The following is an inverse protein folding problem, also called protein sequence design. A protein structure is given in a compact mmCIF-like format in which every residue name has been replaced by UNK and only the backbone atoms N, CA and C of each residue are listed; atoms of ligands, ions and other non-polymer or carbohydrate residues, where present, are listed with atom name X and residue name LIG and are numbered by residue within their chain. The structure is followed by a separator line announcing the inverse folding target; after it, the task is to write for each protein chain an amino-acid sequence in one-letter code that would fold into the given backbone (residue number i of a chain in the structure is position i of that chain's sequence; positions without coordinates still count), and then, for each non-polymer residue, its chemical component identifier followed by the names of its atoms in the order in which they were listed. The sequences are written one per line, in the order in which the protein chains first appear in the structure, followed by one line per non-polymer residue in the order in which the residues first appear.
data_IF_815110410233
#
_entry.id   IF_815110410233
#
_cell.length_a   1.000
_cell.length_b   1.000
_cell.length_c   1.000
_cell.angle_alpha   90.00
_cell.angle_beta   90.00
_cell.angle_gamma   90.00
#
_symmetry.space_group_name_H-M   'P 1'
#
loop_
_entity.id
_entity.type
_entity.pdbx_description
1 polymer ?
#
# COMPACT_ATOMS: atom_id res chain seq x y z
N UNK A 1 33.43 59.75 -3.61
CA UNK A 1 32.46 58.86 -4.59
C UNK A 1 32.11 57.57 -3.52
N UNK A 2 30.92 57.99 -3.13
CA UNK A 2 30.26 56.65 -2.52
C UNK A 2 29.36 55.93 -3.22
N UNK A 3 30.10 54.80 -2.74
CA UNK A 3 29.28 53.27 -3.66
C UNK A 3 28.21 52.86 -3.04
N UNK A 4 27.03 53.05 -3.13
CA UNK A 4 25.41 52.39 -2.46
C UNK A 4 25.44 51.37 -2.78
N UNK A 5 25.69 50.06 -2.40
CA UNK A 5 25.36 48.49 -2.38
C UNK A 5 23.48 48.87 -2.02
N UNK A 6 22.82 48.34 -3.25
CA UNK A 6 21.06 48.40 -2.76
C UNK A 6 20.92 46.51 -2.55
N UNK A 7 20.83 46.52 -1.16
CA UNK A 7 20.02 45.12 -0.98
C UNK A 7 18.88 44.73 -1.44
N UNK A 8 18.61 43.67 -2.45
CA UNK A 8 16.81 44.06 -2.94
C UNK A 8 16.90 42.86 -1.74
N UNK A 9 15.71 42.82 -1.12
CA UNK A 9 15.01 42.27 -0.31
C UNK A 9 14.07 41.78 -1.81
N UNK A 10 13.69 40.59 -1.42
CA UNK A 10 13.14 39.07 -2.04
C UNK A 10 11.94 39.43 -1.69
N UNK A 11 11.28 40.21 -1.61
CA UNK A 11 9.42 40.08 -1.51
C UNK A 11 8.93 39.06 -2.35
N UNK A 12 8.61 38.10 -2.06
CA UNK A 12 7.87 36.73 -2.39
C UNK A 12 6.88 36.93 -2.33
N UNK A 13 5.70 37.22 -3.28
CA UNK A 13 4.32 36.96 -3.77
C UNK A 13 3.89 36.47 -2.41
N UNK A 14 2.99 37.11 -1.29
CA UNK A 14 2.31 36.21 -0.41
C UNK A 14 1.11 35.54 -1.22
N UNK A 15 1.31 34.14 -1.18
CA UNK A 15 -0.05 33.52 -2.52
C UNK A 15 -0.95 33.48 -1.54
N UNK A 16 -1.87 33.88 -1.47
CA UNK A 16 -3.37 34.57 -0.89
C UNK A 16 -3.86 32.81 -0.07
N UNK A 17 -4.37 32.86 1.34
CA UNK A 17 -4.74 32.15 1.66
C UNK A 17 -5.84 31.33 1.10
N UNK A 18 -6.27 30.41 0.78
CA UNK A 18 -7.90 29.84 0.38
C UNK A 18 -9.04 30.67 1.56
N UNK A 19 -9.84 31.37 1.27
CA UNK A 19 -10.81 31.75 1.73
C UNK A 19 -11.71 30.82 1.66
N UNK A 20 -11.65 30.61 2.88
CA UNK A 20 -12.65 29.70 3.85
C UNK A 20 -12.64 28.15 3.30
N UNK A 21 -11.90 27.29 3.20
CA UNK A 21 -11.89 25.78 2.25
C UNK A 21 -13.38 25.80 2.85
N UNK A 22 -14.29 25.03 1.62
CA UNK A 22 -15.72 24.31 1.32
C UNK A 22 -15.10 23.05 2.24
N UNK A 23 -15.35 22.79 3.15
CA UNK A 23 -15.53 21.37 4.05
C UNK A 23 -16.24 20.34 3.51
N UNK A 24 -15.68 19.19 2.71
CA UNK A 24 -16.60 18.20 2.19
C UNK A 24 -16.89 17.36 3.52
N UNK A 25 -18.05 16.79 3.78
CA UNK A 25 -17.81 16.63 4.61
C UNK A 25 -17.29 14.65 4.38
N UNK A 26 -16.75 14.25 5.67
CA UNK A 26 -16.04 12.79 5.96
C UNK A 26 -17.40 12.18 5.95
N UNK A 27 -18.34 11.74 5.23
CA UNK A 27 -19.50 10.44 5.67
C UNK A 27 -18.85 9.55 6.28
N UNK A 28 -18.72 9.34 7.38
CA UNK A 28 -18.84 7.77 8.76
C UNK A 28 -20.36 7.31 8.51
N UNK A 29 -20.74 6.24 7.62
CA UNK A 29 -21.72 5.40 7.72
C UNK A 29 -22.14 5.78 9.32
N UNK A 30 -23.89 5.62 9.77
CA UNK A 30 -23.81 5.76 10.76
C UNK A 30 -24.28 4.59 11.40
N UNK A 31 -22.83 3.51 12.30
CA UNK A 31 -22.42 2.71 12.83
C UNK A 31 -22.86 2.52 14.17
N UNK A 32 -24.15 1.97 14.23
CA UNK A 32 -24.53 1.63 15.18
C UNK A 32 -23.92 1.74 16.79
N UNK A 33 -24.68 1.76 17.84
CA UNK A 33 -23.70 1.75 19.39
C UNK A 33 -22.71 1.57 19.69
N UNK A 34 -21.98 1.77 20.57
CA UNK A 34 -20.40 1.57 20.88
C UNK A 34 -20.72 -0.20 20.51
N UNK A 35 -19.73 -0.52 19.26
CA UNK A 35 -19.54 -2.18 19.37
C UNK A 35 -18.23 -2.49 20.93
N UNK A 36 -18.72 -3.71 21.58
CA UNK A 36 -17.92 -4.08 22.11
C UNK A 36 -16.01 -4.49 21.23
N UNK A 37 -15.56 -4.11 22.54
CA UNK A 37 -14.09 -4.85 21.69
C UNK A 37 -14.04 -6.12 20.83
N UNK A 38 -14.17 -6.20 19.99
CA UNK A 38 -14.31 -7.33 19.08
C UNK A 38 -13.20 -7.69 18.44
N UNK A 39 -13.12 -9.19 18.27
CA UNK A 39 -11.64 -9.38 17.73
C UNK A 39 -11.49 -9.03 15.97
N UNK A 40 -10.27 -8.66 15.40
CA UNK A 40 -10.08 -8.55 14.08
C UNK A 40 -10.69 -9.17 13.28
N UNK A 41 -10.70 -10.50 13.28
CA UNK A 41 -11.48 -11.61 12.33
C UNK A 41 -13.01 -11.09 12.21
N UNK A 42 -13.83 -11.08 13.63
CA UNK A 42 -15.44 -10.65 13.53
C UNK A 42 -15.49 -9.01 12.35
N UNK A 43 -14.50 -8.18 12.78
CA UNK A 43 -13.90 -7.25 12.45
C UNK A 43 -14.52 -7.30 10.62
N UNK A 44 -13.72 -8.20 10.10
CA UNK A 44 -13.26 -8.41 8.77
C UNK A 44 -14.56 -8.97 7.96
N UNK A 45 -15.05 -10.09 8.87
CA UNK A 45 -16.48 -11.03 8.19
C UNK A 45 -17.12 -10.15 8.28
N UNK A 46 -17.27 -8.70 9.13
CA UNK A 46 -18.60 -7.83 9.32
C UNK A 46 -18.65 -6.94 8.89
N UNK A 47 -17.46 -6.95 7.98
CA UNK A 47 -17.33 -5.74 7.10
C UNK A 47 -18.54 -5.32 6.24
N UNK A 48 -19.02 -4.27 6.19
CA UNK A 48 -20.40 -3.92 5.69
C UNK A 48 -21.89 -4.99 5.90
N UNK A 49 -21.29 -5.26 6.50
CA UNK A 49 -22.77 -5.90 7.26
C UNK A 49 -23.77 -5.21 8.00
N UNK A 50 -25.50 -5.47 7.47
CA UNK A 50 -25.88 -4.94 8.15
C UNK A 50 -26.61 -3.32 7.56
N UNK A 51 -25.73 -2.83 6.55
CA UNK A 51 -25.33 -1.27 6.02
C UNK A 51 -26.63 -1.20 5.12
N UNK A 52 -27.68 -1.80 5.12
CA UNK A 52 -29.39 -0.97 4.33
C UNK A 52 -30.30 -1.57 5.31
N UNK A 53 -30.70 -0.53 6.07
CA UNK A 53 -31.98 -0.50 6.64
C UNK A 53 -33.18 -0.85 6.19
N UNK A 54 -33.37 -0.40 4.78
CA UNK A 54 -34.61 -0.23 3.96
C UNK A 54 -34.99 -2.10 3.65
N UNK A 55 -34.39 -2.85 3.50
CA UNK A 55 -34.60 -4.07 2.64
C UNK A 55 -33.67 -5.12 4.21
N UNK A 56 -33.03 -4.64 5.28
CA UNK A 56 -32.37 -5.74 5.87
C UNK A 56 -31.30 -6.29 5.13
N UNK A 57 -30.70 -6.10 4.18
CA UNK A 57 -30.12 -7.16 3.49
C UNK A 57 -28.88 -7.24 4.45
N UNK A 58 -28.21 -8.76 4.23
CA UNK A 58 -26.91 -8.77 4.96
C UNK A 58 -25.65 -8.19 4.18
N UNK A 59 -25.67 -8.33 3.16
CA UNK A 59 -24.48 -7.52 1.86
C UNK A 59 -24.99 -6.28 1.73
N UNK A 60 -24.18 -5.25 1.79
CA UNK A 60 -24.06 -3.69 1.02
C UNK A 60 -24.80 -3.78 -0.07
N UNK A 61 -26.05 -3.25 -0.08
CA UNK A 61 -26.13 -2.79 -1.82
C UNK A 61 -25.29 -1.85 -2.85
N UNK A 62 -25.05 -1.64 -3.89
CA UNK A 62 -24.29 -1.25 -5.02
C UNK A 62 -25.23 -0.17 -5.56
N UNK A 63 -24.53 0.88 -5.36
CA UNK A 63 -25.29 2.42 -5.75
C UNK A 63 -24.40 2.55 -6.75
N UNK A 64 -24.39 2.07 -8.08
CA UNK A 64 -23.97 3.00 -9.42
C UNK A 64 -24.24 4.41 -9.31
N UNK A 65 -25.11 5.15 -8.51
CA UNK A 65 -25.37 6.25 -9.18
C UNK A 65 -24.32 7.60 -8.54
N UNK A 66 -24.41 8.37 -10.10
CA UNK A 66 -23.28 9.45 -10.26
C UNK A 66 -23.86 10.65 -9.19
N UNK A 67 -25.02 10.73 -9.61
CA UNK A 67 -25.70 12.07 -8.56
C UNK A 67 -26.88 11.83 -7.83
N UNK A 68 -27.64 12.21 -7.08
CA UNK A 68 -28.10 12.47 -5.73
C UNK A 68 -29.58 13.71 -6.00
N UNK A 69 -30.87 13.31 -5.83
CA UNK A 69 -31.43 14.19 -5.83
C UNK A 69 -31.36 15.34 -4.35
N UNK A 70 -31.87 16.36 -4.38
CA UNK A 70 -31.97 17.44 -3.12
C UNK A 70 -33.37 17.52 -2.81
N UNK A 71 -33.26 17.39 -1.66
CA UNK A 71 -35.17 18.10 -0.98
C UNK A 71 -35.10 19.55 -1.19
N UNK A 72 -34.22 19.77 -0.89
CA UNK A 72 -34.74 21.70 -1.48
C UNK A 72 -33.34 22.52 -1.94
N UNK A 73 -33.52 23.96 -2.06
CA UNK A 73 -32.33 24.38 -2.26
C UNK A 73 -31.35 24.45 -0.93
N UNK A 74 -30.34 24.33 -0.68
CA UNK A 74 -29.29 24.15 0.08
C UNK A 74 -29.50 23.27 0.85
N UNK A 75 -30.20 21.79 0.74
CA UNK A 75 -30.43 21.01 1.28
C UNK A 75 -29.64 19.70 1.07
N UNK A 76 -29.67 18.68 1.34
CA UNK A 76 -28.93 17.54 1.02
C UNK A 76 -29.20 16.33 1.39
N UNK A 77 -29.30 15.07 1.12
CA UNK A 77 -29.41 13.41 1.89
C UNK A 77 -27.91 13.39 2.49
N UNK A 78 -27.07 13.91 2.48
CA UNK A 78 -25.70 13.70 2.46
C UNK A 78 -25.00 13.13 1.43
N UNK A 79 -25.74 12.85 0.41
CA UNK A 79 -25.02 12.45 -1.01
C UNK A 79 -25.61 13.35 -2.06
N UNK A 80 -24.71 13.73 -2.64
CA UNK A 80 -24.97 15.06 -3.57
C UNK A 80 -24.10 14.33 -5.10
N UNK A 81 -22.64 13.96 -5.18
CA UNK A 81 -21.95 13.30 -6.52
C UNK A 81 -20.93 12.07 -5.90
N UNK A 82 -20.73 11.13 -6.78
CA UNK A 82 -20.46 10.13 -6.21
C UNK A 82 -19.02 10.04 -6.58
N UNK A 83 -17.97 11.54 -6.73
CA UNK A 83 -17.04 11.65 -6.37
C UNK A 83 -16.67 12.39 -5.32
N UNK A 84 -17.36 13.14 -5.05
CA UNK A 84 -17.19 13.23 -2.79
C UNK A 84 -17.48 11.99 -2.31
N UNK A 85 -19.28 11.78 -2.26
CA UNK A 85 -19.20 10.75 -1.30
C UNK A 85 -20.18 9.44 -2.58
N UNK A 86 -20.43 8.74 -1.96
CA UNK A 86 -20.65 7.11 -2.35
C UNK A 86 -21.59 6.03 -1.62
N UNK A 87 -22.22 5.53 -1.28
CA UNK A 87 -23.16 4.58 -0.22
C UNK A 87 -22.31 3.56 0.05
N UNK A 88 -21.74 2.79 -0.83
CA UNK A 88 -21.04 1.65 -0.95
C UNK A 88 -19.87 1.79 -0.74
N UNK A 89 -18.82 2.52 -1.26
CA UNK A 89 -17.59 3.75 -0.95
C UNK A 89 -17.50 3.50 0.46
N UNK A 90 -18.69 4.16 1.04
CA UNK A 90 -18.08 4.81 2.39
C UNK A 90 -18.45 3.90 3.60
N UNK A 91 -19.32 2.74 2.96
CA UNK A 91 -18.89 1.44 3.88
C UNK A 91 -17.84 0.67 4.10
N UNK A 92 -17.45 0.79 2.57
CA UNK A 92 -15.50 0.16 2.43
C UNK A 92 -14.91 1.01 3.52
N UNK A 93 -14.86 2.31 3.42
CA UNK A 93 -14.10 3.04 4.07
C UNK A 93 -14.25 3.33 5.58
N UNK A 94 -15.38 3.00 6.24
CA UNK A 94 -15.61 2.97 7.48
C UNK A 94 -14.75 1.23 7.62
N UNK A 95 -15.10 0.45 7.35
CA UNK A 95 -14.31 -0.84 7.72
C UNK A 95 -12.92 -0.82 7.43
N UNK A 96 -12.54 -0.39 6.34
CA UNK A 96 -11.01 -0.32 6.50
C UNK A 96 -10.15 0.42 7.64
N UNK A 97 -10.81 2.50 8.45
CA UNK A 97 -10.64 2.77 8.94
C UNK A 97 -10.37 2.22 10.21
N UNK A 98 -11.76 1.32 10.61
CA UNK A 98 -11.78 0.33 11.73
C UNK A 98 -10.51 -1.04 11.56
N UNK A 99 -10.20 -1.71 10.20
CA UNK A 99 -9.31 -2.67 10.79
C UNK A 99 -7.96 -2.10 10.65
N UNK A 100 -7.72 -0.68 10.51
CA UNK A 100 -6.54 -0.06 10.50
C UNK A 100 -6.47 0.66 11.92
N UNK A 101 -7.46 0.53 12.78
CA UNK A 101 -7.13 1.95 14.00
C UNK A 101 -7.41 3.08 13.84
N UNK A 102 -7.79 4.04 12.42
CA UNK A 102 -8.00 5.19 11.88
C UNK A 102 -8.94 6.10 12.11
N UNK A 103 -9.36 6.87 11.96
CA UNK A 103 -10.05 7.08 12.13
C UNK A 103 -11.17 7.83 10.69
N UNK A 104 -10.41 7.61 9.89
CA UNK A 104 -10.73 7.95 8.29
C UNK A 104 -9.66 7.26 7.85
N UNK A 105 -10.64 6.83 6.51
CA UNK A 105 -9.91 5.86 5.23
C UNK A 105 -10.39 6.18 3.99
N UNK A 106 -9.45 5.89 2.79
CA UNK A 106 -10.39 6.94 1.52
C UNK A 106 -9.79 5.10 0.54
N UNK A 107 -10.74 5.36 0.05
CA UNK A 107 -10.82 4.40 -1.35
C UNK A 107 -10.70 4.63 -2.96
N UNK A 108 -9.04 4.19 -2.98
CA UNK A 108 -8.61 5.21 -4.66
C UNK A 108 -8.82 3.94 -5.48
N UNK A 109 -8.89 4.55 -6.61
CA UNK A 109 -8.43 3.39 -8.20
C UNK A 109 -7.24 2.75 -8.14
N UNK A 110 -6.18 2.95 -7.22
CA UNK A 110 -4.92 2.12 -7.28
C UNK A 110 -4.27 2.45 -6.03
N UNK A 111 -3.23 1.46 -5.79
CA UNK A 111 -2.15 1.35 -4.54
C UNK A 111 -1.16 2.87 -4.91
N UNK A 112 -0.74 3.16 -6.12
CA UNK A 112 -0.12 4.61 -6.55
C UNK A 112 -1.24 5.66 -6.28
N UNK A 113 -2.49 5.77 -6.71
CA UNK A 113 -3.18 6.63 -6.63
C UNK A 113 -3.43 7.38 -5.13
N UNK A 114 -3.38 6.01 -4.31
CA UNK A 114 -3.15 6.29 -2.96
C UNK A 114 -1.75 7.21 -2.15
N UNK A 115 -0.50 6.20 -2.77
CA UNK A 115 0.89 6.83 -2.52
C UNK A 115 0.51 8.54 -3.06
N UNK A 116 0.45 8.71 -4.38
CA UNK A 116 0.06 9.86 -5.13
C UNK A 116 -0.18 11.29 -4.00
N UNK A 117 -1.74 10.73 -3.66
CA UNK A 117 -2.69 11.58 -2.68
C UNK A 117 -1.92 11.88 -1.45
N UNK A 118 -0.89 11.06 -0.62
CA UNK A 118 -0.83 11.34 0.05
C UNK A 118 0.38 12.08 0.13
N UNK A 119 1.37 11.38 -0.65
CA UNK A 119 2.28 12.30 -0.88
C UNK A 119 2.04 13.74 -1.29
N UNK A 120 1.31 14.37 -2.26
CA UNK A 120 1.31 15.75 -2.91
C UNK A 120 0.25 16.16 -1.87
N UNK A 121 -0.20 15.70 -0.79
CA UNK A 121 -0.94 16.42 0.35
C UNK A 121 0.26 16.55 1.42
N UNK A 122 1.32 15.91 1.69
CA UNK A 122 1.54 15.84 3.24
C UNK A 122 3.02 16.63 2.72
N UNK A 123 3.34 16.45 1.23
CA UNK A 123 4.96 17.17 0.87
C UNK A 123 4.48 17.92 0.19
N UNK A 124 3.91 19.34 0.47
CA UNK A 124 4.54 20.24 -0.83
C UNK A 124 5.44 20.71 -1.45
N UNK A 125 5.08 21.64 -2.65
CA UNK A 125 6.36 21.97 -3.54
C UNK A 125 7.44 22.48 -2.67
N UNK A 126 8.84 22.00 -2.95
CA UNK A 126 9.66 22.05 -2.17
C UNK A 126 9.99 21.52 -0.19
N UNK A 127 9.56 20.34 -0.62
CA UNK A 127 9.13 19.34 0.46
C UNK A 127 10.48 18.59 0.55
N UNK A 128 10.96 18.11 1.68
CA UNK A 128 11.79 17.20 1.45
C UNK A 128 11.90 15.98 1.91
N UNK A 129 11.46 14.94 0.91
CA UNK A 129 10.99 13.87 1.28
C UNK A 129 12.44 12.26 1.43
N UNK A 130 12.18 11.42 3.31
CA UNK A 130 13.21 10.17 2.85
C UNK A 130 12.49 9.44 3.01
N UNK A 131 13.20 8.29 1.81
CA UNK A 131 12.14 7.16 1.23
C UNK A 131 13.29 5.75 1.17
N UNK A 132 12.82 4.55 1.39
CA UNK A 132 13.67 3.81 1.40
C UNK A 132 13.86 3.72 0.08
N UNK A 133 14.74 2.81 -0.42
CA UNK A 133 15.22 3.06 -1.41
C UNK A 133 14.68 1.69 -2.10
N UNK A 134 14.45 0.40 -1.43
CA UNK A 134 14.13 -0.38 -2.02
C UNK A 134 12.93 -1.05 -1.58
N UNK A 135 12.05 0.16 -2.14
CA UNK A 135 10.61 0.10 -2.33
C UNK A 135 9.69 -0.48 -3.44
N UNK A 136 8.66 -0.96 -3.66
CA UNK A 136 8.07 -1.07 -4.83
C UNK A 136 8.19 -0.07 -6.07
N UNK A 137 8.60 -0.54 -6.95
CA UNK A 137 9.44 -0.15 -8.01
C UNK A 137 8.49 1.16 -8.95
N UNK A 138 7.31 1.24 -8.74
CA UNK A 138 6.57 2.15 -8.76
C UNK A 138 6.30 2.88 -8.31
N UNK A 139 6.91 3.01 -6.48
CA UNK A 139 6.97 4.11 -5.48
C UNK A 139 8.40 4.34 -5.69
N UNK A 140 9.32 3.79 -6.44
CA UNK A 140 10.47 4.52 -6.35
C UNK A 140 9.98 5.03 -7.69
N UNK A 141 10.17 4.84 -9.00
CA UNK A 141 9.37 5.88 -9.48
C UNK A 141 8.64 6.92 -9.64
N UNK A 142 7.92 6.90 -8.65
CA UNK A 142 6.95 7.56 -8.35
C UNK A 142 7.32 9.08 -7.97
N UNK A 143 8.87 8.68 -6.87
CA UNK A 143 9.00 9.85 -5.82
C UNK A 143 10.36 10.44 -6.87
N UNK A 144 11.20 9.61 -7.88
CA UNK A 144 11.75 9.76 -8.68
C UNK A 144 11.73 11.34 -9.41
N UNK A 145 10.15 10.87 -10.01
CA UNK A 145 9.17 11.55 -10.50
C UNK A 145 9.29 13.14 -10.25
N UNK A 146 9.02 13.01 -8.67
CA UNK A 146 8.43 14.35 -7.77
C UNK A 146 10.07 14.95 -7.77
N UNK A 147 11.39 14.34 -7.52
CA UNK A 147 12.97 14.90 -7.54
C UNK A 147 12.77 15.47 -8.86
N UNK A 148 12.71 15.15 -10.09
CA UNK A 148 13.20 15.57 -11.79
C UNK A 148 11.94 16.71 -12.03
N UNK A 149 10.94 16.82 -11.05
CA UNK A 149 10.31 17.61 -11.67
C UNK A 149 10.12 19.20 -10.85
N UNK A 150 11.26 18.38 -9.66
CA UNK A 150 11.57 19.92 -8.82
C UNK A 150 10.29 19.89 -7.71
N UNK A 151 9.19 18.82 -7.82
CA UNK A 151 8.25 19.52 -6.46
C UNK A 151 9.06 19.00 -5.19
N UNK A 152 9.75 17.70 -5.06
CA UNK A 152 10.28 17.60 -3.69
C UNK A 152 11.57 17.39 -4.03
N UNK A 153 12.69 17.65 -2.94
CA UNK A 153 14.12 16.75 -2.32
C UNK A 153 13.63 15.74 -1.90
N UNK A 154 14.33 14.41 -2.44
CA UNK A 154 13.90 13.13 -1.60
C UNK A 154 15.14 12.28 -1.92
N UNK A 155 15.24 12.15 -1.04
CA UNK A 155 16.58 11.40 -0.29
C UNK A 155 15.95 9.30 -0.32
N UNK A 156 16.92 9.31 -1.30
CA UNK A 156 16.66 7.75 -1.18
C UNK A 156 17.41 6.66 -0.37
N UNK A 157 17.06 6.02 0.84
CA UNK A 157 18.41 5.32 1.84
C UNK A 157 17.84 3.83 2.28
N UNK A 158 18.62 3.17 2.39
CA UNK A 158 18.87 1.73 2.94
C UNK A 158 18.35 1.38 4.54
N UNK A 159 16.90 0.62 4.99
CA UNK A 159 16.60 0.04 6.17
C UNK A 159 16.76 1.18 7.24
N UNK A 160 17.03 1.01 8.17
CA UNK A 160 16.68 2.14 9.35
C UNK A 160 17.47 2.72 9.73
N UNK A 161 19.00 1.87 9.74
CA UNK A 161 20.14 2.98 9.81
C UNK A 161 20.55 4.00 8.98
N UNK A 162 19.86 3.91 7.24
CA UNK A 162 20.17 4.76 6.45
C UNK A 162 19.11 6.24 7.04
N UNK A 163 17.84 5.97 7.55
CA UNK A 163 16.81 6.20 8.07
C UNK A 163 17.22 7.52 9.31
N UNK A 164 18.32 6.80 9.99
CA UNK A 164 18.51 7.37 11.03
C UNK A 164 19.68 7.93 10.82
N UNK A 165 20.33 7.76 9.84
CA UNK A 165 21.56 8.67 9.26
C UNK A 165 20.84 10.39 8.53
N UNK A 166 19.67 9.76 8.01
CA UNK A 166 19.62 11.12 6.72
C UNK A 166 18.27 11.74 7.45
N UNK A 167 17.57 11.40 8.50
CA UNK A 167 16.50 12.06 10.06
C UNK A 167 17.48 12.64 10.82
N UNK A 168 19.14 12.68 10.88
CA UNK A 168 19.58 14.18 11.62
C UNK A 168 19.21 15.55 11.09
N UNK A 169 18.73 15.56 9.82
CA UNK A 169 18.26 16.54 9.37
C UNK A 169 17.08 16.46 9.19
N UNK A 170 16.18 18.08 9.52
CA UNK A 170 14.66 18.03 8.91
C UNK A 170 14.27 17.52 8.13
N UNK A 171 13.50 16.74 7.68
CA UNK A 171 11.86 15.85 6.32
C UNK A 171 11.00 16.57 6.81
N UNK A 172 9.88 16.32 5.73
CA UNK A 172 8.44 16.96 5.70
C UNK A 172 7.94 15.35 5.58
N UNK A 173 8.56 14.62 5.07
CA UNK A 173 7.65 13.17 4.47
C UNK A 173 8.70 12.46 4.89
N UNK A 174 8.68 11.11 5.42
CA UNK A 174 9.33 9.95 5.41
C UNK A 174 8.01 8.58 4.96
N UNK A 175 8.92 7.89 3.76
CA UNK A 175 7.62 7.31 3.24
C UNK A 175 8.73 5.46 3.30
N UNK A 176 8.45 4.84 4.10
CA UNK A 176 8.65 3.53 4.06
C UNK A 176 7.59 2.27 3.68
N UNK A 177 8.15 1.07 3.33
CA UNK A 177 7.70 -0.17 2.85
C UNK A 177 7.68 -1.11 3.77
N UNK A 178 7.59 -1.84 5.10
CA UNK A 178 7.93 -3.19 5.73
C UNK A 178 6.79 -4.31 5.84
N UNK A 179 7.33 -5.50 5.16
CA UNK A 179 8.38 -5.89 4.47
C UNK A 179 8.89 -5.42 2.78
N UNK A 180 9.63 -5.03 3.26
CA UNK A 180 10.65 -4.31 1.54
C UNK A 180 9.99 -4.69 0.23
N UNK A 181 9.74 -4.65 -0.72
CA UNK A 181 9.82 -5.44 -2.18
C UNK A 181 10.82 -5.16 -3.63
N UNK A 182 11.54 -6.24 -3.73
CA UNK A 182 11.17 -7.70 -3.51
C UNK A 182 12.22 -7.50 -2.35
N UNK A 183 12.71 -7.20 -1.60
CA UNK A 183 14.39 -7.70 -1.14
C UNK A 183 13.46 -8.43 0.91
N UNK A 184 12.36 -8.06 1.31
CA UNK A 184 11.28 -8.75 2.57
C UNK A 184 12.30 -7.72 3.59
N UNK A 185 12.81 -7.13 3.45
CA UNK A 185 13.61 -6.45 4.90
C UNK A 185 12.59 -5.88 5.84
N UNK A 186 12.55 -6.28 6.88
CA UNK A 186 11.38 -5.34 7.94
C UNK A 186 11.99 -4.27 8.19
N UNK A 187 11.33 -3.24 8.06
CA UNK A 187 11.72 -2.03 9.21
C UNK A 187 10.74 -1.85 10.18
N UNK A 188 11.66 -1.97 11.53
CA UNK A 188 10.80 -1.08 12.47
C UNK A 188 10.21 -0.19 12.63
N UNK A 189 9.16 0.08 12.53
CA UNK A 189 7.74 1.48 12.66
C UNK A 189 7.99 1.91 13.82
N UNK A 190 7.74 0.96 14.80
CA UNK A 190 7.97 2.08 16.17
C UNK A 190 9.19 3.24 16.17
N UNK A 191 10.70 2.62 16.03
CA UNK A 191 11.63 3.11 15.64
C UNK A 191 11.75 4.33 14.15
N UNK A 192 11.23 3.81 12.94
CA UNK A 192 10.86 4.61 12.07
C UNK A 192 10.28 5.82 12.31
N UNK A 193 9.21 5.64 13.66
CA UNK A 193 7.93 6.89 13.57
C UNK A 193 8.91 7.99 14.65
N UNK A 194 9.78 7.28 15.96
CA UNK A 194 10.36 8.28 16.50
C UNK A 194 11.48 8.94 15.78
N UNK A 195 11.99 8.46 14.68
CA UNK A 195 13.05 9.17 14.19
C UNK A 195 12.54 10.57 12.91
N UNK A 196 11.67 10.01 12.60
CA UNK A 196 10.55 11.34 11.54
C UNK A 196 10.09 11.91 12.42
N UNK A 197 9.23 11.67 13.59
CA UNK A 197 8.86 12.97 13.88
C UNK A 197 10.17 13.59 15.09
N UNK A 198 11.42 13.17 15.57
CA UNK A 198 11.98 14.10 15.72
C UNK A 198 12.71 14.73 14.85
N UNK A 199 12.81 14.50 13.58
CA UNK A 199 12.90 15.23 12.13
C UNK A 199 11.71 16.22 11.81
N UNK A 200 10.81 16.25 12.51
CA UNK A 200 9.66 17.00 11.96
C UNK A 200 8.56 16.24 11.16
N UNK A 201 8.89 15.54 10.67
CA UNK A 201 8.40 14.78 9.27
C UNK A 201 7.10 14.13 9.89
N UNK A 202 6.40 13.62 9.06
CA UNK A 202 5.35 12.46 9.17
C UNK A 202 5.62 11.52 8.64
N UNK A 203 5.23 10.26 9.19
CA UNK A 203 5.35 8.70 8.42
C UNK A 203 4.35 7.80 8.09
N UNK A 204 4.91 7.73 6.56
CA UNK A 204 3.93 7.41 5.87
C UNK A 204 4.29 5.48 5.46
N UNK A 205 3.74 4.50 5.98
CA UNK A 205 3.73 3.49 5.95
C UNK A 205 2.88 2.56 4.32
N UNK A 206 3.83 1.96 3.91
CA UNK A 206 2.67 0.87 3.43
C UNK A 206 2.66 -0.49 3.87
N UNK A 207 1.49 -0.52 4.02
CA UNK A 207 1.36 -1.80 4.65
C UNK A 207 0.84 -3.18 3.83
N UNK A 208 0.86 -2.77 2.31
CA UNK A 208 0.06 -3.95 1.84
C UNK A 208 0.70 -5.03 1.59
N UNK A 209 1.67 -5.99 2.12
CA UNK A 209 2.26 -6.99 2.35
C UNK A 209 2.19 -7.44 3.70
N UNK A 210 2.12 -7.23 4.84
CA UNK A 210 1.08 -7.86 5.94
C UNK A 210 -0.19 -7.16 6.47
N UNK A 211 -0.60 -6.67 5.83
CA UNK A 211 -2.08 -6.01 5.92
C UNK A 211 -2.38 -6.07 7.74
N UNK A 212 -3.58 -5.22 7.84
CA UNK A 212 -4.25 -5.21 9.15
C UNK A 212 -4.23 -6.44 10.27
N UNK A 213 -4.23 -7.71 9.51
CA UNK A 213 -4.00 -9.14 10.16
C UNK A 213 -2.53 -9.25 10.50
N UNK A 214 -1.32 -8.25 10.05
CA UNK A 214 -0.08 -8.96 10.85
C UNK A 214 0.25 -7.29 11.57
N UNK A 215 0.40 -6.43 10.96
CA UNK A 215 0.69 -5.62 12.08
C UNK A 215 -0.21 -4.43 11.21
N UNK A 216 -0.79 -2.90 12.27
CA UNK A 216 -1.44 -1.76 12.11
C UNK A 216 -0.63 -0.88 12.63
N UNK A 217 0.14 -0.05 11.54
CA UNK A 217 1.13 1.01 11.47
C UNK A 217 0.88 2.03 12.14
N UNK A 218 -0.29 2.74 12.45
CA UNK A 218 -1.14 3.49 13.30
C UNK A 218 -0.90 3.46 15.08
N UNK A 219 -0.92 1.84 14.76
CA UNK A 219 -0.82 0.97 16.71
C UNK A 219 0.61 1.33 17.03
N UNK A 220 1.34 1.61 15.74
CA UNK A 220 2.73 1.69 15.96
C UNK A 220 3.47 3.05 15.68
N UNK A 221 2.45 3.91 15.53
CA UNK A 221 2.98 5.33 15.42
C UNK A 221 3.04 6.11 14.07
N UNK A 222 2.89 4.93 12.85
CA UNK A 222 2.79 5.81 11.78
C UNK A 222 1.51 7.22 11.55
N UNK A 223 1.81 7.81 11.18
CA UNK A 223 0.88 9.01 10.50
C UNK A 223 -0.31 8.68 9.58
N UNK A 224 0.21 8.24 8.97
CA UNK A 224 -0.37 7.26 7.62
C UNK A 224 -0.13 6.28 6.96
N UNK A 225 -0.97 5.37 6.46
CA UNK A 225 -1.14 3.91 6.32
C UNK A 225 -1.47 3.59 4.61
N UNK A 226 -0.75 3.69 3.89
CA UNK A 226 -1.18 3.55 2.72
C UNK A 226 -1.12 1.58 2.26
N UNK A 227 -2.18 1.13 1.19
CA UNK A 227 -1.95 -0.14 0.63
C UNK A 227 -2.46 -0.13 -1.01
N UNK A 228 -1.94 -1.19 -1.62
CA UNK A 228 -2.41 -1.58 -2.79
C UNK A 228 -3.38 -2.74 -2.34
N UNK A 229 -4.94 -2.14 -2.40
CA UNK A 229 -6.24 -3.33 -2.64
C UNK A 229 -5.73 -4.21 -3.50
N UNK A 230 -5.12 -3.95 -4.29
CA UNK A 230 -5.22 -5.15 -5.78
C UNK A 230 -4.83 -6.06 -5.21
N UNK A 231 -4.17 -6.28 -3.93
CA UNK A 231 -3.18 -7.28 -3.42
C UNK A 231 -4.15 -8.52 -2.44
N UNK A 232 -3.41 -8.47 -1.13
CA UNK A 232 -4.14 -9.39 -0.17
C UNK A 232 -5.54 -8.91 0.25
N UNK A 233 -5.57 -7.88 0.18
CA UNK A 233 -7.26 -7.26 0.50
C UNK A 233 -8.08 -7.15 -0.36
N UNK A 234 -7.73 -6.99 -1.61
CA UNK A 234 -8.80 -8.18 -2.76
C UNK A 234 -8.40 -9.54 -2.83
N UNK A 235 -7.37 -9.99 -2.78
CA UNK A 235 -7.10 -11.01 -2.68
C UNK A 235 -7.66 -12.22 -4.37
N UNK A 236 -8.74 -11.61 -4.91
CA UNK A 236 -8.63 -12.15 -6.28
C UNK A 236 -8.31 -12.44 -7.47
N UNK A 237 -7.33 -11.12 -7.39
CA UNK A 237 -7.22 -10.33 -8.71
C UNK A 237 -8.02 -10.69 -9.52
N UNK A 238 -9.15 -10.01 -9.21
CA UNK A 238 -10.09 -9.04 -9.91
C UNK A 238 -10.48 -7.85 -9.69
N UNK A 239 -9.58 -7.07 -9.10
CA UNK A 239 -10.30 -5.83 -8.57
C UNK A 239 -8.80 -4.97 -8.42
N UNK A 240 -8.83 -3.68 -9.07
CA UNK A 240 -7.46 -2.59 -8.71
C UNK A 240 -7.71 -1.75 -7.64
N UNK A 241 -7.23 -1.33 -6.76
CA UNK A 241 -7.53 -0.62 -5.68
C UNK A 241 -6.20 0.01 -4.73
N UNK A 242 -6.80 1.31 -3.84
CA UNK A 242 -5.69 1.55 -3.24
C UNK A 242 -6.50 2.33 -2.03
N UNK A 243 -5.75 2.26 -0.60
CA UNK A 243 -6.07 2.46 0.44
C UNK A 243 -5.03 3.41 0.73
N UNK A 244 -5.84 4.76 1.64
CA UNK A 244 -5.20 5.45 2.58
C UNK A 244 -5.60 5.38 3.77
N UNK A 245 -5.17 5.28 4.71
CA UNK A 245 -5.81 5.21 6.64
C UNK A 245 -4.89 6.44 7.11
N UNK A 246 -5.73 7.30 7.90
CA UNK A 246 -5.18 7.96 9.08
C UNK A 246 -5.86 8.11 10.46
N UNK A 247 -5.54 8.21 11.35
CA UNK A 247 -5.68 8.56 12.71
C UNK A 247 -5.96 10.16 13.47
N UNK A 248 -5.68 10.47 12.51
CA UNK A 248 -5.55 12.48 12.62
C UNK A 248 -6.80 13.27 11.67
N UNK A 249 -7.77 13.44 12.37
CA UNK A 249 -9.14 14.17 11.70
C UNK A 249 -8.57 15.67 10.77
N UNK A 250 -7.09 16.03 11.47
CA UNK A 250 -6.82 17.46 10.22
C UNK A 250 -6.19 16.46 8.77
N UNK A 251 -5.49 15.22 9.05
CA UNK A 251 -4.83 14.67 7.42
C UNK A 251 -6.46 14.43 7.08
N UNK A 252 -6.98 14.03 7.64
CA UNK A 252 -8.23 13.44 7.25
C UNK A 252 -9.11 14.44 6.34
N UNK A 253 -8.89 15.64 6.46
CA UNK A 253 -9.87 16.78 6.10
C UNK A 253 -9.01 16.94 4.86
N UNK A 254 -7.71 17.13 5.02
CA UNK A 254 -6.40 17.67 4.21
C UNK A 254 -6.80 16.08 2.99
N UNK A 255 -6.74 15.18 3.07
CA UNK A 255 -6.65 14.19 2.34
C UNK A 255 -8.43 13.94 1.50
N UNK A 256 -9.43 13.99 1.88
CA UNK A 256 -10.35 13.89 1.53
C UNK A 256 -11.12 15.01 0.65
N UNK A 257 -10.16 16.42 0.49
CA UNK A 257 -10.15 18.03 -0.20
C UNK A 257 -9.54 17.47 -1.32
N UNK A 258 -8.20 17.27 -1.50
CA UNK A 258 -7.01 16.65 -2.23
C UNK A 258 -8.01 15.31 -2.83
N UNK A 259 -8.60 14.52 -2.42
CA UNK A 259 -8.79 13.10 -2.92
C UNK A 259 -10.63 13.70 -4.10
N UNK A 260 -11.24 14.77 -2.96
CA UNK A 260 -12.43 15.37 -4.23
C UNK A 260 -12.23 16.22 -5.31
N UNK A 261 -10.59 17.09 -5.30
CA UNK A 261 -10.40 17.81 -6.38
C UNK A 261 -9.73 17.24 -7.33
N UNK A 262 -8.85 16.10 -7.54
CA UNK A 262 -7.93 15.02 -8.15
C UNK A 262 -9.31 13.94 -8.82
N UNK A 263 -10.06 13.30 -7.93
CA UNK A 263 -11.07 12.39 -8.50
C UNK A 263 -10.77 11.07 -8.87
N UNK A 264 -9.46 10.41 -7.81
CA UNK A 264 -9.27 9.57 -8.05
C UNK A 264 -9.73 8.26 -7.17
N UNK A 265 -10.94 8.54 -7.16
CA UNK A 265 -11.85 7.43 -5.73
C UNK A 265 -12.09 6.17 -7.10
N UNK A 266 -12.39 5.23 -6.17
CA UNK A 266 -12.57 4.05 -6.11
C UNK A 266 -14.20 3.94 -6.79
N UNK A 267 -14.32 3.34 -7.49
CA UNK A 267 -15.89 2.36 -8.19
C UNK A 267 -16.82 1.59 -6.87
N UNK A 268 -17.70 1.87 -7.14
CA UNK A 268 -18.96 0.86 -6.02
C UNK A 268 -18.52 -0.31 -6.39
N UNK A 269 -18.65 -0.97 -7.47
CA UNK A 269 -18.67 -2.19 -7.89
C UNK A 269 -17.35 -2.66 -7.41
N UNK A 270 -15.93 -1.91 -7.49
CA UNK A 270 -14.86 -2.08 -7.12
C UNK A 270 -14.96 -2.13 -5.42
N UNK A 271 -14.75 -1.20 -5.15
CA UNK A 271 -15.50 -1.16 -3.67
C UNK A 271 -15.99 -2.43 -3.56
N UNK A 272 -17.46 -3.03 -3.55
CA UNK A 272 -18.26 -4.32 -3.26
C UNK A 272 -17.32 -5.37 -3.25
N UNK A 273 -16.32 -5.57 -4.70
CA UNK A 273 -15.66 -6.63 -4.35
C UNK A 273 -14.42 -6.45 -3.81
N UNK A 274 -13.48 -5.49 -3.11
CA UNK A 274 -12.64 -4.93 -2.16
C UNK A 274 -13.43 -5.55 -0.50
N UNK A 275 -14.37 -4.92 -0.46
CA UNK A 275 -15.30 -5.57 0.79
C UNK A 275 -15.65 -7.11 0.90
N UNK A 276 -15.52 -7.46 -0.13
CA UNK A 276 -16.02 -9.22 -0.14
C UNK A 276 -14.72 -10.09 -0.18
N UNK A 277 -13.98 -9.26 -0.70
CA UNK A 277 -12.59 -9.99 -0.57
C UNK A 277 -12.02 -9.61 1.29
N UNK A 278 -12.20 -8.75 1.80
CA UNK A 278 -11.70 -8.27 3.45
C UNK A 278 -12.26 -9.30 4.15
N UNK A 279 -13.87 -9.78 3.90
CA UNK A 279 -14.50 -10.86 4.48
C UNK A 279 -13.82 -12.57 5.08
N UNK A 280 -12.93 -12.70 3.89
CA UNK A 280 -11.89 -13.96 4.54
C UNK A 280 -10.44 -13.62 4.32
N UNK A 281 -10.10 -12.32 4.54
CA UNK A 281 -8.77 -11.87 4.90
C UNK A 281 -7.58 -13.03 5.50
N UNK A 282 -8.54 -13.28 7.22
CA UNK A 282 -7.95 -13.42 8.10
C UNK A 282 -7.30 -15.22 7.41
N UNK A 283 -8.51 -15.86 7.14
CA UNK A 283 -8.48 -17.30 6.64
C UNK A 283 -7.11 -17.34 5.45
N UNK A 284 -7.11 -16.31 4.82
CA UNK A 284 -6.52 -16.65 3.78
C UNK A 284 -4.94 -16.36 4.10
N UNK A 285 -4.39 -14.70 4.64
CA UNK A 285 -3.32 -14.55 5.40
C UNK A 285 -2.86 -16.02 6.24
N UNK A 286 -3.87 -16.45 6.96
CA UNK A 286 -2.93 -17.89 7.86
C UNK A 286 -3.04 -19.07 6.80
N UNK A 287 -3.40 -19.04 5.74
CA UNK A 287 -3.17 -20.32 4.29
C UNK A 287 -1.77 -19.66 3.87
N UNK A 288 -1.91 -18.43 3.42
CA UNK A 288 -0.84 -17.40 2.58
C UNK A 288 0.53 -18.06 3.47
N UNK A 289 0.41 -17.68 4.77
CA UNK A 289 1.44 -17.66 5.88
C UNK A 289 2.08 -19.38 5.89
N UNK A 290 1.16 -20.36 6.37
CA UNK A 290 1.18 -21.90 6.71
C UNK A 290 2.43 -21.97 5.31
N UNK A 291 1.79 -21.89 3.85
CA UNK A 291 2.26 -22.15 2.72
C UNK A 291 3.68 -21.98 2.46
N UNK A 292 3.64 -20.33 2.61
CA UNK A 292 5.00 -19.72 2.44
C UNK A 292 6.27 -20.35 3.28
N UNK A 293 5.79 -20.57 4.64
CA UNK A 293 6.33 -21.14 5.62
C UNK A 293 7.07 -22.45 5.05
N UNK A 294 6.74 -23.22 4.20
CA UNK A 294 6.82 -24.81 4.06
C UNK A 294 7.64 -24.67 2.92
N UNK A 295 7.17 -24.00 1.72
CA UNK A 295 8.27 -23.44 0.86
C UNK A 295 9.25 -22.70 0.84
N UNK A 296 9.54 -21.57 2.27
CA UNK A 296 10.92 -21.56 1.97
C UNK A 296 11.46 -22.43 2.76
N UNK A 297 11.01 -23.14 3.41
CA UNK A 297 11.99 -24.54 4.39
C UNK A 297 12.21 -24.93 3.44
N UNK A 298 11.47 -25.42 2.36
CA UNK A 298 11.78 -26.42 0.89
C UNK A 298 13.01 -25.98 0.52
N UNK A 299 12.80 -24.05 -0.45
CA UNK A 299 13.98 -23.61 -0.83
C UNK A 299 15.13 -23.46 0.06
N UNK A 300 15.07 -23.11 1.15
CA UNK A 300 16.54 -23.38 1.80
C UNK A 300 17.13 -24.72 1.39
N UNK A 301 16.52 -25.61 1.76
CA UNK A 301 17.15 -26.79 1.15
C UNK A 301 17.77 -27.85 0.43
N UNK A 302 17.54 -26.62 -0.91
CA UNK A 302 17.52 -27.07 -2.25
C UNK A 302 18.78 -26.67 -2.67
N UNK A 303 19.73 -27.81 -3.17
CA UNK A 303 20.55 -27.08 -4.23
C UNK A 303 20.49 -25.97 -5.06
N UNK A 304 19.52 -25.78 -6.04
CA UNK A 304 19.61 -25.13 -6.20
C UNK A 304 18.83 -23.68 -6.25
N UNK A 305 19.15 -23.36 -5.15
CA UNK A 305 19.04 -21.98 -4.26
C UNK A 305 20.12 -21.54 -4.08
N UNK A 306 20.28 -20.17 -3.69
CA UNK A 306 21.58 -19.69 -2.85
C UNK A 306 20.82 -18.71 -1.60
N UNK A 307 20.01 -18.41 -1.95
CA UNK A 307 19.81 -17.34 -0.87
C UNK A 307 17.83 -17.62 -0.81
N UNK A 308 17.49 -17.53 0.60
CA UNK A 308 15.90 -17.43 1.12
C UNK A 308 15.35 -16.08 1.36
N UNK A 309 14.92 -14.97 1.63
CA UNK A 309 14.69 -14.06 1.97
C UNK A 309 12.78 -14.10 2.33
N UNK A 310 12.70 -14.18 3.53
CA UNK A 310 10.88 -14.46 3.70
C UNK A 310 11.33 -14.57 5.88
N UNK A 311 10.47 -12.94 5.61
CA UNK A 311 10.28 -12.70 7.06
C UNK A 311 10.10 -13.58 8.15
N UNK A 312 9.16 -14.15 7.72
CA UNK A 312 8.25 -15.47 8.40
C UNK A 312 6.78 -15.31 8.46
N UNK A 313 6.35 -13.61 7.97
CA UNK A 313 5.08 -13.55 7.70
C UNK A 313 4.58 -13.89 6.19
N UNK A 314 3.08 -13.63 6.30
CA UNK A 314 2.68 -13.59 4.94
C UNK A 314 2.44 -14.34 3.33
N UNK A 315 2.53 -14.17 2.83
CA UNK A 315 3.05 -15.22 1.44
C UNK A 315 4.25 -15.15 0.52
N UNK A 316 4.70 -14.02 0.97
CA UNK A 316 5.74 -13.36 -0.38
C UNK A 316 7.00 -14.21 0.69
N UNK A 317 7.80 -14.51 -0.35
CA UNK A 317 9.08 -15.38 -0.60
C UNK A 317 10.10 -14.87 -1.55
N UNK A 318 11.46 -14.34 -1.30
CA UNK A 318 11.83 -14.15 -2.26
C UNK A 318 13.29 -14.98 -2.53
N UNK A 319 13.40 -15.28 -3.64
CA UNK A 319 15.26 -16.35 -3.37
C UNK A 319 15.69 -16.19 -4.92
N UNK A 320 17.09 -16.87 -4.72
CA UNK A 320 17.80 -16.30 -5.78
C UNK A 320 18.19 -17.80 -6.06
N UNK A 321 18.40 -18.11 -7.56
CA UNK A 321 18.55 -19.29 -7.99
C UNK A 321 20.24 -19.59 -8.32
N UNK A 322 20.52 -20.33 -8.04
CA UNK A 322 22.20 -20.87 -7.97
C UNK A 322 22.35 -21.07 -9.82
N UNK A 323 23.53 -20.68 -10.00
CA UNK A 323 24.12 -20.78 -11.11
C UNK A 323 24.05 -21.88 -12.16
N UNK A 324 24.07 -22.60 -11.64
CA UNK A 324 23.47 -24.31 -12.53
C UNK A 324 21.99 -23.98 -12.90
N UNK A 325 21.05 -23.24 -12.19
CA UNK A 325 19.93 -22.89 -13.15
C UNK A 325 19.47 -22.50 -14.15
N UNK A 326 18.77 -22.62 -15.22
CA UNK A 326 18.68 -21.25 -16.10
C UNK A 326 17.56 -20.80 -15.38
N UNK A 327 17.54 -19.32 -15.74
CA UNK A 327 15.84 -18.47 -14.90
C UNK A 327 15.15 -18.78 -16.01
N UNK A 328 14.81 -19.05 -17.69
CA UNK A 328 14.14 -18.64 -18.34
C UNK A 328 13.41 -19.92 -18.58
N UNK A 329 14.35 -21.14 -18.49
CA UNK A 329 13.53 -22.78 -18.79
C UNK A 329 13.05 -22.50 -17.01
N UNK A 330 13.46 -22.34 -15.94
CA UNK A 330 12.67 -22.22 -14.72
C UNK A 330 11.21 -21.74 -14.94
N UNK A 331 11.12 -20.76 -15.10
CA UNK A 331 9.92 -20.28 -15.65
C UNK A 331 9.14 -20.28 -16.69
N UNK A 332 9.53 -20.89 -17.60
CA UNK A 332 8.66 -21.68 -18.61
C UNK A 332 8.50 -23.31 -18.28
N UNK A 333 8.93 -23.78 -16.68
CA UNK A 333 8.83 -25.37 -16.52
C UNK A 333 7.47 -25.19 -15.61
N UNK A 334 7.20 -24.06 -14.47
CA UNK A 334 6.00 -24.10 -13.57
C UNK A 334 4.82 -24.58 -14.24
N UNK A 335 4.15 -25.30 -13.48
CA UNK A 335 2.79 -25.44 -13.97
C UNK A 335 1.56 -25.07 -12.85
N UNK A 336 1.81 -25.36 -11.71
CA UNK A 336 1.20 -24.34 -10.70
C UNK A 336 1.20 -23.19 -10.69
N UNK A 337 2.48 -22.26 -10.33
CA UNK A 337 3.18 -21.03 -10.26
C UNK A 337 2.73 -20.80 -11.50
N UNK A 338 1.87 -19.02 -11.58
CA UNK A 338 1.93 -19.03 -13.10
C UNK A 338 3.19 -17.96 -13.05
N UNK A 339 3.86 -17.34 -14.12
CA UNK A 339 4.91 -16.77 -13.90
C UNK A 339 3.97 -15.36 -14.59
N UNK A 340 4.24 -14.48 -13.95
CA UNK A 340 2.62 -13.07 -13.81
C UNK A 340 3.13 -11.76 -12.78
N UNK A 341 2.99 -11.02 -13.11
CA UNK A 341 3.44 -9.69 -12.01
C UNK A 341 2.06 -9.97 -11.30
N UNK A 342 2.42 -8.89 -10.10
CA UNK A 342 1.08 -9.05 -8.89
C UNK A 342 1.25 -9.77 -7.70
N UNK A 343 0.67 -9.71 -6.72
CA UNK A 343 0.84 -10.95 -5.43
C UNK A 343 -0.19 -10.83 -4.70
N UNK A 344 -0.70 -11.57 -3.78
CA UNK A 344 -1.26 -11.40 -2.69
C UNK A 344 -2.97 -11.94 -3.24
N UNK A 345 -3.04 -12.44 -4.04
CA UNK A 345 -3.70 -13.36 -5.12
C UNK A 345 -3.69 -14.98 -3.94
N UNK A 346 -4.96 -15.69 -4.58
CA UNK A 346 -5.23 -16.92 -3.96
C UNK A 346 -4.98 -18.06 -4.49
N UNK A 347 -4.35 -17.39 -5.85
CA UNK A 347 -3.13 -18.17 -6.85
C UNK A 347 -2.02 -18.20 -6.59
N UNK A 348 -0.82 -18.79 -6.69
CA UNK A 348 0.34 -18.62 -6.42
C UNK A 348 1.10 -18.18 -7.66
N UNK A 349 1.66 -17.04 -7.74
CA UNK A 349 2.71 -16.51 -8.97
C UNK A 349 3.99 -16.52 -8.67
N UNK A 350 4.69 -16.57 -9.69
CA UNK A 350 6.23 -16.28 -9.53
C UNK A 350 6.76 -14.97 -10.40
N UNK A 351 7.52 -14.22 -10.25
CA UNK A 351 8.15 -12.92 -10.87
C UNK A 351 9.25 -12.94 -10.56
N UNK A 352 10.30 -12.43 -12.21
CA UNK A 352 11.70 -11.93 -12.01
C UNK A 352 11.80 -10.48 -11.33
N UNK A 353 11.81 -9.89 -10.57
CA UNK A 353 11.54 -8.35 -10.40
C UNK A 353 12.27 -7.86 -11.26
N UNK A 354 13.68 -8.26 -11.48
CA UNK A 354 14.89 -7.55 -12.49
C UNK A 354 14.41 -6.89 -13.72
N UNK A 355 13.18 -7.75 -14.26
CA UNK A 355 12.92 -7.50 -15.66
C UNK A 355 11.53 -7.52 -15.54
N UNK A 356 10.68 -7.18 -14.70
CA UNK A 356 9.04 -7.23 -14.61
C UNK A 356 9.25 -5.76 -13.58
N UNK A 357 9.03 -6.16 -12.06
CA UNK A 357 8.28 -5.16 -11.06
C UNK A 357 8.96 -3.62 -10.96
N UNK A 358 10.33 -4.53 -11.00
CA UNK A 358 11.59 -3.14 -10.72
C UNK A 358 12.52 -2.77 -12.35
N UNK A 359 11.97 -3.20 -13.28
CA UNK A 359 13.00 -3.31 -14.42
C UNK A 359 13.02 -1.98 -14.58
N UNK A 360 12.24 -0.91 -14.31
CA UNK A 360 12.72 0.87 -14.39
C UNK A 360 13.87 1.23 -13.36
N UNK A 361 13.62 0.41 -12.53
CA UNK A 361 14.81 0.59 -11.35
C UNK A 361 16.62 0.60 -12.35
N UNK A 362 17.28 1.78 -12.49
CA UNK A 362 18.50 1.72 -12.65
C UNK A 362 18.99 0.23 -12.14
N UNK A 363 20.22 -0.29 -12.99
CA UNK A 363 20.87 -1.65 -12.42
C UNK A 363 21.74 -1.35 -11.42
N UNK A 364 22.49 0.10 -11.42
CA UNK A 364 23.59 -0.11 -10.01
C UNK A 364 22.81 0.15 -8.49
N UNK A 365 21.43 0.65 -8.89
CA UNK A 365 20.47 1.34 -7.44
C UNK A 365 19.79 -0.26 -7.09
N UNK A 366 19.91 -1.08 -8.34
CA UNK A 366 19.01 -2.34 -7.23
C UNK A 366 20.31 -3.19 -7.34
N UNK A 367 21.49 -3.26 -7.99
CA UNK A 367 22.81 -3.93 -6.98
C UNK A 367 22.94 -3.28 -6.16
N UNK A 368 22.89 -2.28 -5.36
CA UNK A 368 23.32 -1.15 -4.07
C UNK A 368 22.16 -1.96 -2.87
N UNK A 369 21.13 -2.66 -2.90
CA UNK A 369 20.41 -3.17 -1.76
C UNK A 369 20.24 -4.59 -2.37
N UNK A 370 21.09 -5.26 -3.22
CA UNK A 370 20.88 -6.81 -3.46
C UNK A 370 20.22 -7.31 -4.20
N UNK A 371 19.50 -6.64 -5.24
CA UNK A 371 18.47 -7.47 -6.26
C UNK A 371 19.16 -7.78 -7.37
N UNK A 372 19.69 -8.98 -7.69
CA UNK A 372 20.19 -9.94 -8.41
C UNK A 372 19.52 -10.23 -9.70
N UNK A 373 19.71 -10.14 -10.95
CA UNK A 373 18.86 -10.62 -12.49
C UNK A 373 18.45 -12.21 -12.16
N UNK A 374 18.63 -13.16 -10.77
CA UNK A 374 18.62 -14.42 -10.55
C UNK A 374 17.51 -14.22 -9.47
N UNK A 375 17.55 -12.98 -8.80
CA UNK A 375 16.00 -13.21 -7.88
C UNK A 375 14.63 -13.37 -8.25
N UNK A 376 13.65 -14.55 -7.85
CA UNK A 376 12.74 -14.82 -8.32
C UNK A 376 12.10 -14.51 -6.62
N UNK A 377 10.68 -13.91 -7.20
CA UNK A 377 9.48 -13.52 -5.59
C UNK A 377 8.40 -14.34 -6.20
N UNK A 378 8.20 -15.31 -4.93
CA UNK A 378 7.15 -16.14 -5.17
C UNK A 378 5.91 -15.06 -4.46
N UNK A 379 4.57 -15.12 -4.81
CA UNK A 379 3.39 -14.79 -4.19
C UNK A 379 2.82 -15.87 -3.87
N UNK A 380 2.78 -16.68 -2.84
CA UNK A 380 2.53 -17.86 -2.31
C UNK A 380 0.97 -18.00 -2.08
N UNK A 381 0.01 -18.88 -3.24
CA UNK A 381 -1.21 -19.28 -2.91
C UNK A 381 -1.51 -19.60 -2.19
N UNK A 382 -3.12 -20.21 -2.11
CA UNK A 382 -3.66 -21.14 -1.15
C UNK A 382 -3.94 -22.22 -1.05
N UNK A 383 -3.76 -23.11 -2.18
CA UNK A 383 -3.22 -24.40 -3.25
C UNK A 383 -2.73 -24.83 -2.09
N UNK A 384 -3.01 -26.01 -2.24
CA UNK A 384 -2.25 -27.02 -1.69
C UNK A 384 -0.62 -27.40 -1.47
N UNK A 385 0.01 -27.34 -0.65
CA UNK A 385 1.30 -26.81 -0.31
C UNK A 385 2.15 -27.98 -0.74
N UNK A 386 1.85 -29.80 -0.47
CA UNK A 386 3.19 -30.21 -1.28
C UNK A 386 2.68 -30.37 -3.20
N UNK A 387 1.25 -29.61 -3.77
CA UNK A 387 1.76 -29.25 -5.15
C UNK A 387 2.06 -28.33 -5.18
N UNK A 388 2.56 -27.52 -4.55
CA UNK A 388 3.39 -26.14 -4.90
C UNK A 388 4.95 -26.44 -4.79
N UNK A 389 4.98 -27.26 -3.86
CA UNK A 389 6.60 -27.80 -3.71
C UNK A 389 7.00 -28.96 -4.52
N UNK A 390 6.11 -29.52 -5.29
CA UNK A 390 6.23 -30.57 -6.41
C UNK A 390 6.31 -29.74 -7.52
N UNK A 391 5.24 -28.62 -7.95
CA UNK A 391 5.81 -27.91 -9.16
C UNK A 391 7.28 -27.26 -8.66
N UNK A 392 7.56 -26.48 -8.09
CA UNK A 392 9.35 -25.56 -7.49
C UNK A 392 10.12 -26.91 -8.14
N UNK A 393 9.66 -28.31 -7.61
CA UNK A 393 10.68 -29.39 -7.62
C UNK A 393 10.89 -30.06 -8.96
N UNK A 394 10.23 -29.70 -9.89
CA UNK A 394 9.94 -30.17 -11.64
C UNK A 394 10.77 -28.97 -11.93
N UNK A 395 10.11 -28.11 -11.89
CA UNK A 395 10.74 -26.85 -12.34
C UNK A 395 11.94 -26.93 -12.39
N UNK A 396 12.63 -26.93 -11.13
CA UNK A 396 13.78 -26.83 -11.07
C UNK A 396 14.59 -27.72 -11.67
N UNK A 397 14.31 -29.12 -11.36
CA UNK A 397 14.89 -30.19 -12.71
C UNK A 397 15.34 -30.17 -13.89
N UNK A 398 13.84 -29.52 -14.23
CA UNK A 398 14.30 -29.29 -16.10
C UNK A 398 15.03 -27.96 -16.29
N UNK A 399 15.26 -27.29 -15.37
CA UNK A 399 15.94 -25.99 -15.36
C UNK A 399 17.52 -26.47 -15.26
N UNK A 400 18.07 -27.57 -14.70
CA UNK A 400 19.48 -27.86 -14.36
C UNK A 400 19.98 -28.95 -15.36
N UNK A 401 18.93 -29.31 -16.34
CA UNK A 401 19.57 -30.27 -16.91
C UNK A 401 19.97 -30.09 -18.54
#
# INVERSE_FOLDING_TARGET
MTSQSASQSSDRPDCPRPTAARTFPIHHHPSSAPTPQVHLETLLVRAGTGTDPATGAITTPIHLSTAYGHPGLGESTGYDYTRSANPTRDVLQDALARLESGTAAFALSSGMAALELVTRTLAPHGSRIVALRDLYGGSFRFLEVLAEEGTADVDFVLGIDGLREALTSPADLVVIETPTNPMMVEIPIPEAAELSHAAGALLVVDNTFYTPVVQRPLELGADVIVHSGTKYLGGHNDVMAGVAVVADDILAERLNYRLNTTGATLGPFDCFLLLRGLKTLALRMERHEANATAIAEFLRSSPHVTRVLYPGHSGMVSFDLAESVDVSRFLASVRVFTFAESLGGVESLVTCPSVQTHADVPAEVRASYGLSDRLMRLSVGIEHVDDLIADLAQAFEAASA
#
